data_IF_497287828284
#
_entry.id   IF_497287828284
#
_cell.length_a   1.000
_cell.length_b   1.000
_cell.length_c   1.000
_cell.angle_alpha   90.00
_cell.angle_beta   90.00
_cell.angle_gamma   90.00
#
_symmetry.space_group_name_H-M   'P 1'
#
loop_
_entity.id
_entity.type
_entity.pdbx_description
1 polymer ?
#
# COMPACT_ATOMS: atom_id res chain seq x y z
N UNK A 1 15.42 -11.55 35.69
CA UNK A 1 16.85 -12.78 35.89
C UNK A 1 17.26 -12.02 34.58
N UNK A 2 17.83 -10.87 34.15
CA UNK A 2 18.33 -10.37 33.36
C UNK A 2 19.20 -11.42 32.04
N UNK A 3 19.06 -11.52 30.92
CA UNK A 3 20.28 -12.32 30.15
C UNK A 3 20.16 -11.70 28.93
N UNK A 4 21.68 -10.83 29.74
CA UNK A 4 22.78 -10.22 28.47
C UNK A 4 22.77 -11.19 27.59
N UNK A 5 22.70 -10.92 26.15
CA UNK A 5 23.18 -11.67 24.99
C UNK A 5 24.02 -10.54 24.57
N UNK A 6 25.10 -12.05 25.17
CA UNK A 6 26.76 -11.46 24.40
C UNK A 6 26.82 -11.15 22.80
N UNK A 7 27.60 -9.88 22.49
CA UNK A 7 27.99 -9.46 20.83
C UNK A 7 28.69 -10.81 20.41
N UNK A 8 28.17 -12.14 20.67
CA UNK A 8 29.45 -12.75 19.35
C UNK A 8 29.19 -13.71 17.87
N UNK A 9 27.69 -13.30 17.94
CA UNK A 9 27.00 -13.53 16.17
C UNK A 9 27.36 -12.94 15.45
N UNK A 10 27.95 -11.67 15.46
CA UNK A 10 28.45 -10.50 14.48
C UNK A 10 29.86 -11.27 13.58
N UNK A 11 30.52 -12.66 14.55
CA UNK A 11 31.82 -13.11 14.06
C UNK A 11 31.39 -14.12 12.76
N UNK A 12 30.28 -15.00 13.27
CA UNK A 12 29.56 -16.07 12.10
C UNK A 12 29.45 -15.27 10.97
N UNK A 13 29.04 -14.21 10.62
CA UNK A 13 28.82 -13.70 9.63
C UNK A 13 29.69 -13.54 8.55
N UNK A 14 30.97 -13.13 9.03
CA UNK A 14 32.48 -12.77 8.58
C UNK A 14 33.45 -13.88 8.30
N UNK A 15 32.87 -15.36 8.50
CA UNK A 15 33.41 -16.33 7.62
C UNK A 15 32.85 -17.23 6.54
N UNK A 16 32.25 -16.58 5.85
CA UNK A 16 30.95 -17.58 4.95
C UNK A 16 32.19 -17.32 3.88
N UNK A 17 32.45 -17.94 3.35
CA UNK A 17 33.10 -17.79 1.98
C UNK A 17 32.18 -17.69 0.77
N UNK A 18 32.07 -16.90 0.26
CA UNK A 18 30.51 -16.90 -0.50
C UNK A 18 30.90 -16.78 -2.19
N UNK A 19 32.19 -17.22 -2.54
CA UNK A 19 32.90 -17.56 -3.75
C UNK A 19 32.50 -18.68 -4.13
N UNK A 20 31.87 -19.78 -3.14
CA UNK A 20 31.67 -21.25 -4.18
C UNK A 20 31.09 -21.64 -3.26
N UNK A 21 29.77 -22.09 -3.77
CA UNK A 21 28.29 -22.24 -3.34
C UNK A 21 28.00 -23.89 -3.15
N UNK A 22 29.17 -24.63 -3.71
CA UNK A 22 28.52 -26.01 -3.93
C UNK A 22 28.54 -27.79 -3.25
N UNK A 23 29.57 -27.41 -1.58
CA UNK A 23 29.51 -28.53 -1.02
C UNK A 23 29.40 -28.86 -0.06
N UNK A 24 28.48 -27.81 1.27
CA UNK A 24 28.62 -28.15 2.39
C UNK A 24 26.92 -28.39 2.97
N UNK A 25 25.96 -28.10 1.61
CA UNK A 25 24.51 -28.53 1.95
C UNK A 25 24.20 -29.71 1.19
N UNK A 26 25.04 -30.20 1.16
CA UNK A 26 24.44 -32.17 0.23
C UNK A 26 24.92 -32.91 1.26
N UNK A 27 25.31 -33.30 2.37
CA UNK A 27 26.11 -34.19 3.53
C UNK A 27 25.06 -34.67 4.47
N UNK A 28 23.79 -33.74 4.72
CA UNK A 28 22.50 -33.69 5.91
C UNK A 28 21.38 -34.71 5.62
N UNK A 29 21.29 -34.60 4.19
CA UNK A 29 19.80 -35.11 3.66
C UNK A 29 19.55 -36.39 3.62
N UNK A 30 20.37 -37.09 4.12
CA UNK A 30 20.18 -38.60 4.43
C UNK A 30 19.81 -39.28 5.32
N UNK A 31 18.85 -39.93 5.92
CA UNK A 31 17.79 -40.42 7.00
C UNK A 31 16.59 -39.54 7.30
N UNK A 32 15.67 -40.04 7.02
CA UNK A 32 15.22 -41.30 6.57
C UNK A 32 13.24 -41.20 6.24
N UNK A 33 12.73 -42.40 5.81
CA UNK A 33 11.47 -42.12 5.10
C UNK A 33 10.44 -42.54 6.26
N UNK A 34 8.98 -42.44 5.40
CA UNK A 34 7.44 -43.00 6.23
C UNK A 34 7.05 -42.08 7.94
N UNK A 35 5.74 -41.79 7.27
CA UNK A 35 4.28 -42.49 6.90
C UNK A 35 3.12 -41.63 6.55
N UNK A 36 2.56 -42.46 5.28
CA UNK A 36 1.44 -41.00 5.07
C UNK A 36 0.40 -41.84 6.24
N UNK A 37 -0.07 -40.36 6.63
CA UNK A 37 -1.41 -41.19 7.51
C UNK A 37 -2.85 -39.86 6.88
N UNK A 38 -3.68 -40.35 6.58
CA UNK A 38 -5.41 -39.44 6.17
C UNK A 38 -5.56 -38.61 7.20
N UNK A 39 -5.81 -37.26 6.76
CA UNK A 39 -6.48 -36.67 7.81
C UNK A 39 -7.60 -35.82 6.80
N UNK A 40 -8.85 -36.25 6.63
CA UNK A 40 -9.78 -35.49 6.50
C UNK A 40 -10.03 -34.14 7.00
N UNK A 41 -9.45 -32.98 7.13
CA UNK A 41 -10.22 -31.46 7.69
C UNK A 41 -11.34 -30.80 6.78
N UNK A 42 -12.13 -31.29 7.29
CA UNK A 42 -13.10 -30.32 7.15
C UNK A 42 -13.23 -29.25 7.73
N UNK A 43 -13.11 -27.93 6.92
CA UNK A 43 -13.33 -26.55 7.46
C UNK A 43 -14.60 -25.89 7.48
N UNK A 44 -15.07 -25.88 8.67
CA UNK A 44 -16.13 -25.03 9.17
C UNK A 44 -16.23 -23.79 9.69
N UNK A 45 -16.46 -22.73 8.92
CA UNK A 45 -16.19 -21.51 9.16
C UNK A 45 -17.33 -20.62 8.24
N UNK A 46 -18.37 -20.96 7.74
CA UNK A 46 -19.41 -20.53 7.49
C UNK A 46 -20.82 -19.85 7.84
N UNK A 47 -20.72 -21.08 9.07
CA UNK A 47 -21.85 -20.91 9.63
C UNK A 47 -22.81 -19.35 11.17
N UNK A 48 -21.43 -18.46 11.57
CA UNK A 48 -21.50 -17.90 12.60
C UNK A 48 -22.06 -16.71 12.47
N UNK A 49 -21.43 -15.72 11.28
CA UNK A 49 -21.48 -14.30 11.66
C UNK A 49 -22.60 -13.61 10.24
N UNK A 50 -23.27 -14.55 9.79
CA UNK A 50 -24.47 -13.96 8.93
C UNK A 50 -25.67 -12.94 9.80
N UNK A 51 -26.11 -14.07 11.01
CA UNK A 51 -27.07 -13.56 11.54
C UNK A 51 -26.62 -12.05 12.62
N UNK A 52 -25.95 -11.84 12.48
CA UNK A 52 -25.41 -10.30 13.05
C UNK A 52 -25.42 -9.02 11.51
N UNK A 53 -25.90 -9.85 10.60
CA UNK A 53 -25.90 -8.53 9.66
C UNK A 53 -28.01 -8.48 9.43
N UNK A 54 -28.55 -9.41 9.46
CA UNK A 54 -29.83 -9.36 9.10
C UNK A 54 -30.99 -8.68 10.21
N UNK A 55 -30.39 -8.40 11.38
CA UNK A 55 -31.44 -7.26 12.59
C UNK A 55 -31.09 -6.15 12.24
N UNK A 56 -30.26 -5.26 12.07
CA UNK A 56 -30.08 -3.75 11.31
C UNK A 56 -31.08 -3.51 10.28
N UNK A 57 -31.39 -4.37 9.35
CA UNK A 57 -32.83 -3.85 8.46
C UNK A 57 -33.66 -3.67 8.96
N UNK A 58 -34.26 -4.78 9.91
CA UNK A 58 -35.76 -4.61 10.56
C UNK A 58 -36.36 -3.18 11.10
N UNK A 59 -35.08 -2.12 11.57
CA UNK A 59 -35.39 -1.17 12.49
C UNK A 59 -35.03 0.53 11.73
N UNK A 60 -35.06 -0.01 10.27
CA UNK A 60 -35.03 1.51 9.46
C UNK A 60 -36.47 1.65 8.29
N UNK A 61 -37.46 0.80 9.00
CA UNK A 61 -38.49 0.92 7.61
C UNK A 61 -39.60 1.26 8.08
N UNK A 62 -39.63 2.13 9.11
CA UNK A 62 -40.77 2.82 9.60
C UNK A 62 -40.74 4.39 10.23
N UNK A 63 -40.15 5.57 9.29
CA UNK A 63 -41.01 6.60 9.44
C UNK A 63 -40.53 7.46 8.11
N UNK A 64 -41.61 8.09 7.29
CA UNK A 64 -41.76 9.17 6.48
C UNK A 64 -41.08 9.22 5.35
N UNK A 65 -41.91 8.24 3.73
CA UNK A 65 -41.70 9.27 2.71
C UNK A 65 -41.66 10.70 2.62
N UNK A 66 -40.78 10.73 1.75
CA UNK A 66 -40.88 12.53 0.88
C UNK A 66 -39.46 12.71 0.55
N UNK A 67 -38.79 12.98 -0.74
CA UNK A 67 -37.86 13.44 -1.71
C UNK A 67 -36.36 12.90 -1.06
N UNK A 68 -36.26 11.79 -1.05
CA UNK A 68 -34.56 11.25 -0.61
C UNK A 68 -34.41 10.12 -2.00
N UNK A 69 -35.76 9.84 -2.42
CA UNK A 69 -35.43 8.26 -3.73
C UNK A 69 -34.50 8.78 -4.93
N UNK A 70 -33.81 10.12 -5.63
CA UNK A 70 -33.50 10.01 -6.76
C UNK A 70 -31.63 10.03 -6.64
N UNK A 71 -31.32 9.99 -5.20
CA UNK A 71 -29.92 10.22 -4.94
C UNK A 71 -29.21 8.40 -4.37
N UNK A 72 -29.98 7.40 -4.25
CA UNK A 72 -29.16 6.20 -3.73
C UNK A 72 -28.33 5.00 -5.55
N UNK A 73 -27.79 4.83 -4.81
CA UNK A 73 -26.84 3.29 -6.12
C UNK A 73 -27.26 2.50 -5.40
N UNK A 74 -28.81 1.92 -5.87
CA UNK A 74 -29.37 0.72 -5.71
C UNK A 74 -28.45 0.13 -7.25
N UNK A 75 -27.04 -0.39 -6.94
CA UNK A 75 -26.57 -1.17 -8.47
C UNK A 75 -27.77 -2.33 -8.38
N UNK A 76 -28.50 -2.77 -8.89
CA UNK A 76 -29.73 -3.07 -9.83
C UNK A 76 -29.29 -3.77 -11.64
N UNK A 77 -28.86 -2.64 -11.91
CA UNK A 77 -28.40 -2.87 -13.20
C UNK A 77 -27.19 -2.17 -13.52
N UNK A 78 -26.18 -3.26 -15.14
CA UNK A 78 -25.32 -2.96 -15.44
C UNK A 78 -24.94 -1.66 -16.39
N UNK A 79 -25.85 -1.01 -16.84
CA UNK A 79 -25.90 0.42 -17.73
C UNK A 79 -26.32 1.14 -17.23
N UNK A 80 -25.99 2.00 -16.02
CA UNK A 80 -26.78 3.19 -15.72
C UNK A 80 -25.82 4.70 -16.13
N UNK A 81 -25.21 4.15 -17.85
CA UNK A 81 -23.98 4.90 -18.34
C UNK A 81 -25.28 6.78 -18.25
N UNK A 82 -26.52 6.80 -18.32
CA UNK A 82 -27.35 7.73 -18.31
C UNK A 82 -27.66 8.57 -17.18
N UNK A 83 -27.31 7.91 -16.06
CA UNK A 83 -27.44 8.32 -14.55
C UNK A 83 -25.99 8.45 -14.49
N UNK A 84 -25.18 8.31 -14.49
CA UNK A 84 -23.79 9.18 -14.20
C UNK A 84 -23.74 10.81 -15.01
N UNK A 85 -24.25 10.49 -16.52
CA UNK A 85 -24.00 11.88 -17.03
C UNK A 85 -24.70 12.71 -16.52
N UNK A 86 -25.98 12.17 -15.69
CA UNK A 86 -27.38 13.24 -15.47
C UNK A 86 -26.62 13.81 -13.78
N UNK A 87 -26.36 12.71 -13.51
CA UNK A 87 -25.47 13.41 -11.69
C UNK A 87 -24.53 14.96 -11.70
N UNK A 88 -24.13 15.17 -13.05
CA UNK A 88 -23.22 16.24 -13.00
C UNK A 88 -23.03 16.97 -13.63
N UNK A 89 -24.71 18.11 -13.88
CA UNK A 89 -25.28 19.18 -14.58
C UNK A 89 -23.96 20.06 -14.97
N UNK A 90 -23.54 20.43 -13.49
CA UNK A 90 -22.65 21.57 -13.70
C UNK A 90 -21.26 21.40 -14.06
N UNK A 91 -21.06 20.32 -14.59
CA UNK A 91 -19.47 20.50 -15.40
C UNK A 91 -19.61 21.46 -16.48
N UNK A 92 -18.59 22.54 -15.66
CA UNK A 92 -17.93 23.28 -16.68
C UNK A 92 -18.06 23.23 -18.93
N UNK A 93 -18.63 23.95 -18.93
CA UNK A 93 -18.01 24.71 -19.87
C UNK A 93 -16.72 24.89 -19.90
N UNK A 94 -15.95 23.46 -20.80
CA UNK A 94 -14.50 23.74 -20.78
C UNK A 94 -14.84 23.54 -22.27
N UNK A 95 -13.93 24.75 -23.14
CA UNK A 95 -13.56 25.07 -24.41
C UNK A 95 -13.16 23.45 -24.53
N UNK A 96 -14.24 23.49 -25.88
CA UNK A 96 -13.66 22.39 -26.85
C UNK A 96 -12.41 21.61 -27.56
N UNK A 97 -11.77 21.26 -26.85
CA UNK A 97 -9.99 21.13 -27.02
C UNK A 97 -10.33 19.83 -28.29
N UNK A 98 -10.46 20.21 -29.78
CA UNK A 98 -10.05 19.43 -30.51
C UNK A 98 -8.89 18.02 -30.18
N UNK A 99 -9.06 17.34 -29.35
CA UNK A 99 -8.25 16.72 -29.12
C UNK A 99 -8.85 15.06 -29.98
N UNK A 100 -8.98 14.92 -30.98
CA UNK A 100 -8.60 13.61 -31.59
C UNK A 100 -8.77 12.31 -30.61
N UNK A 101 -10.01 11.66 -30.91
CA UNK A 101 -10.41 10.57 -30.17
C UNK A 101 -9.10 9.77 -30.01
N UNK A 102 -8.52 9.44 -29.09
CA UNK A 102 -7.24 8.27 -29.18
C UNK A 102 -8.27 6.89 -29.05
N UNK A 103 -8.40 6.23 -29.50
CA UNK A 103 -8.68 4.67 -29.41
C UNK A 103 -8.33 3.88 -28.60
N UNK A 104 -9.02 3.81 -27.66
CA UNK A 104 -8.42 2.81 -26.44
C UNK A 104 -8.27 1.17 -27.33
N UNK A 105 -6.95 1.45 -27.94
CA UNK A 105 -6.91 0.01 -28.93
C UNK A 105 -6.34 -0.87 -27.30
N UNK A 106 -6.95 -1.87 -27.15
CA UNK A 106 -6.40 -2.81 -26.96
C UNK A 106 -5.03 -3.23 -25.97
N UNK A 107 -5.23 -3.30 -24.95
CA UNK A 107 -4.18 -3.76 -23.91
C UNK A 107 -3.70 -5.09 -24.31
N UNK A 108 -4.00 -5.80 -25.03
CA UNK A 108 -3.61 -7.23 -24.94
C UNK A 108 -3.24 -7.60 -25.85
N UNK A 109 -2.28 -8.08 -26.94
CA UNK A 109 -1.85 -9.02 -27.72
C UNK A 109 -2.76 -10.09 -28.26
N UNK A 110 -3.35 -10.13 -29.59
CA UNK A 110 -4.22 -11.25 -29.68
C UNK A 110 -3.90 -12.53 -29.16
N UNK A 111 -2.42 -12.76 -28.46
CA UNK A 111 -2.03 -14.02 -27.87
C UNK A 111 -1.87 -14.09 -26.14
N UNK A 112 -2.71 -13.07 -25.62
CA UNK A 112 -2.95 -12.48 -24.15
C UNK A 112 -1.73 -12.12 -23.37
N UNK A 113 -0.65 -11.99 -24.30
CA UNK A 113 0.09 -11.16 -23.66
C UNK A 113 0.08 -9.68 -23.57
N UNK A 114 1.29 -9.37 -22.63
CA UNK A 114 1.17 -8.37 -22.23
C UNK A 114 1.67 -7.48 -23.54
N UNK A 115 1.78 -6.55 -24.24
CA UNK A 115 2.75 -5.96 -25.04
C UNK A 115 4.38 -5.69 -24.78
N UNK A 116 5.42 -6.46 -25.30
CA UNK A 116 6.77 -6.37 -25.08
C UNK A 116 7.00 -4.50 -24.63
N UNK A 117 7.16 -4.07 -23.73
CA UNK A 117 7.75 -2.61 -23.12
C UNK A 117 9.19 -3.33 -23.92
N UNK A 118 9.19 -2.62 -25.57
CA UNK A 118 10.45 -2.41 -25.85
C UNK A 118 10.63 -0.58 -25.77
N UNK A 119 11.34 -0.77 -25.01
CA UNK A 119 11.91 1.05 -24.78
C UNK A 119 12.29 1.42 -26.15
N UNK A 120 11.55 1.71 -26.85
CA UNK A 120 11.33 1.90 -28.52
C UNK A 120 11.94 3.84 -27.57
N UNK A 121 13.45 3.48 -28.28
CA UNK A 121 13.70 4.91 -28.49
C UNK A 121 12.72 6.13 -29.49
N UNK A 122 11.65 5.92 -29.64
CA UNK A 122 10.89 7.46 -30.43
C UNK A 122 10.64 8.19 -29.70
N UNK A 123 11.62 9.51 -30.58
CA UNK A 123 11.26 10.86 -30.71
C UNK A 123 9.66 11.39 -31.59
N UNK A 124 9.27 11.22 -29.96
CA UNK A 124 8.08 11.31 -30.21
C UNK A 124 7.70 12.48 -29.39
N UNK A 125 7.43 13.71 -29.99
CA UNK A 125 7.61 15.30 -29.37
C UNK A 125 6.56 15.80 -29.16
N UNK A 126 5.18 14.88 -28.73
CA UNK A 126 4.33 15.51 -28.12
C UNK A 126 3.55 14.72 -26.76
N UNK A 127 3.56 15.66 -26.47
CA UNK A 127 3.26 15.49 -24.76
C UNK A 127 4.33 14.64 -23.24
N UNK A 128 5.42 15.53 -23.69
CA UNK A 128 5.94 15.02 -22.32
C UNK A 128 5.43 15.56 -21.14
N UNK A 129 4.22 14.54 -20.50
CA UNK A 129 3.81 14.60 -18.86
C UNK A 129 4.78 14.92 -18.33
N UNK A 130 4.73 16.09 -17.91
CA UNK A 130 5.93 16.61 -16.92
C UNK A 130 5.42 15.33 -15.80
N UNK A 131 7.02 14.87 -15.36
CA UNK A 131 7.31 14.49 -13.92
C UNK A 131 7.98 14.67 -13.09
N UNK A 132 7.40 15.41 -12.03
CA UNK A 132 7.93 15.88 -10.99
C UNK A 132 7.48 16.90 -9.99
N UNK A 133 7.90 17.46 -9.29
CA UNK A 133 7.09 18.35 -8.45
C UNK A 133 6.64 19.65 -8.93
N UNK A 134 5.32 20.07 -9.01
CA UNK A 134 4.30 20.84 -9.72
C UNK A 134 5.18 22.48 -8.98
N UNK A 135 5.28 23.48 -9.82
CA UNK A 135 6.23 24.45 -9.32
C UNK A 135 5.04 25.52 -7.97
N UNK A 136 3.98 24.97 -8.45
CA UNK A 136 2.68 25.14 -7.78
C UNK A 136 1.51 23.91 -7.85
N UNK A 137 0.79 23.67 -6.46
CA UNK A 137 -0.12 22.82 -6.51
C UNK A 137 -1.37 23.05 -7.35
N UNK A 138 -1.72 21.98 -7.80
CA UNK A 138 -2.94 22.02 -8.46
C UNK A 138 -4.13 21.55 -7.59
N UNK A 139 -5.14 22.71 -7.41
CA UNK A 139 -6.81 22.55 -7.01
C UNK A 139 -7.22 21.99 -7.84
N UNK A 140 -8.13 20.92 -7.56
CA UNK A 140 -9.39 19.67 -8.51
C UNK A 140 -10.52 19.73 -7.59
N UNK A 141 -11.35 19.74 -7.94
CA UNK A 141 -12.60 19.14 -7.66
C UNK A 141 -12.38 17.56 -7.38
N UNK A 142 -13.15 17.10 -6.06
CA UNK A 142 -12.99 15.68 -5.66
C UNK A 142 -14.55 14.95 -5.60
N UNK A 143 -15.76 15.40 -6.14
CA UNK A 143 -17.14 15.45 -5.94
C UNK A 143 -17.69 16.67 -4.88
N UNK A 144 -18.87 16.52 -4.71
CA UNK A 144 -19.37 18.28 -4.43
C UNK A 144 -18.87 18.47 -2.80
N UNK A 145 -18.22 17.78 -2.09
CA UNK A 145 -17.34 17.96 -0.61
C UNK A 145 -15.97 17.69 -0.88
N UNK A 146 -15.22 17.88 -1.24
CA UNK A 146 -13.78 17.14 -1.38
C UNK A 146 -13.36 17.98 -2.46
N UNK A 147 -12.50 19.08 -2.23
CA UNK A 147 -10.87 18.84 -2.42
C UNK A 147 -9.98 18.36 -2.74
N UNK A 148 -9.20 18.28 -4.07
CA UNK A 148 -8.18 17.13 -4.31
C UNK A 148 -6.90 18.24 -4.50
N UNK A 149 -5.81 18.30 -4.02
CA UNK A 149 -4.65 18.91 -4.17
C UNK A 149 -3.78 18.07 -4.53
N UNK A 150 -2.83 18.09 -5.62
CA UNK A 150 -1.83 17.58 -6.54
C UNK A 150 -0.33 18.27 -6.35
N UNK A 151 0.68 17.80 -5.52
CA UNK A 151 1.82 18.47 -5.58
C UNK A 151 2.91 18.10 -6.46
N UNK A 152 2.61 17.17 -6.96
CA UNK A 152 3.21 16.69 -8.33
C UNK A 152 2.82 15.51 -8.39
N UNK A 153 3.84 14.61 -9.64
CA UNK A 153 3.05 13.07 -10.11
C UNK A 153 3.98 11.88 -9.74
N UNK A 154 5.55 11.77 -9.00
CA UNK A 154 6.24 11.33 -8.56
C UNK A 154 6.19 11.13 -7.17
N UNK A 155 6.09 9.37 -7.31
CA UNK A 155 6.23 8.84 -5.69
C UNK A 155 8.17 9.67 -5.40
N UNK A 156 7.40 10.36 -4.38
CA UNK A 156 9.14 11.04 -3.50
C UNK A 156 8.47 11.58 -1.99
N UNK A 157 9.41 11.05 -1.06
CA UNK A 157 8.84 11.56 0.11
C UNK A 157 8.86 13.19 0.51
N UNK A 158 9.69 13.98 -0.29
CA UNK A 158 9.54 15.45 -0.09
C UNK A 158 7.95 15.71 0.09
N UNK A 159 7.34 15.21 -1.27
CA UNK A 159 6.07 15.77 -1.34
C UNK A 159 4.99 15.11 -0.58
N UNK A 160 5.27 13.78 0.61
CA UNK A 160 4.86 13.62 1.40
C UNK A 160 4.69 14.86 2.36
N UNK A 161 6.15 14.74 2.98
CA UNK A 161 6.42 15.54 3.97
C UNK A 161 5.41 17.41 3.54
N UNK A 162 5.51 17.36 2.47
CA UNK A 162 4.67 18.79 2.16
C UNK A 162 3.39 18.32 2.56
N UNK A 163 2.53 17.29 1.95
CA UNK A 163 1.19 16.60 2.17
C UNK A 163 0.88 17.05 3.71
N UNK A 164 1.68 16.02 4.22
CA UNK A 164 1.81 15.97 5.83
C UNK A 164 1.67 17.37 6.84
N UNK A 165 2.55 18.15 6.76
CA UNK A 165 3.02 19.30 6.97
C UNK A 165 1.70 20.37 6.79
N UNK A 166 0.79 20.58 5.25
CA UNK A 166 -0.10 20.48 4.89
C UNK A 166 -1.53 20.81 5.92
N UNK A 167 -1.75 19.32 5.80
CA UNK A 167 -2.53 18.57 6.60
C UNK A 167 -2.60 18.98 7.95
N UNK A 168 -1.20 19.35 8.82
CA UNK A 168 -1.05 19.80 10.14
C UNK A 168 -1.09 21.13 10.12
N UNK A 169 -1.19 22.26 9.62
CA UNK A 169 -1.37 23.61 9.27
C UNK A 169 -2.62 23.55 8.89
N UNK A 170 -3.53 23.24 8.04
CA UNK A 170 -5.22 22.90 7.92
C UNK A 170 -5.93 22.78 9.26
N UNK A 171 -4.91 21.83 9.85
CA UNK A 171 -5.85 21.34 11.36
C UNK A 171 -5.40 22.19 12.57
N UNK A 172 -4.07 22.72 12.57
CA UNK A 172 -4.37 24.01 13.58
C UNK A 172 -5.02 25.07 13.23
N UNK A 173 -4.75 25.66 11.98
CA UNK A 173 -5.37 26.86 11.47
C UNK A 173 -7.45 26.99 11.94
N UNK A 174 -7.82 25.43 11.83
CA UNK A 174 -9.34 25.08 12.17
C UNK A 174 -10.21 26.02 11.33
N UNK A 175 -9.76 26.14 10.44
CA UNK A 175 -10.64 26.31 9.24
C UNK A 175 -12.23 26.12 9.20
N UNK A 176 -12.73 26.87 9.56
CA UNK A 176 -14.54 26.76 9.62
C UNK A 176 -14.64 25.80 7.84
N UNK A 177 -15.67 24.65 8.58
CA UNK A 177 -15.97 24.39 7.04
C UNK A 177 -15.18 22.74 6.37
N UNK A 178 -14.11 22.94 7.47
CA UNK A 178 -13.04 21.85 6.93
C UNK A 178 -13.22 20.50 7.98
N UNK A 179 -13.71 19.75 7.48
CA UNK A 179 -13.76 18.55 8.32
C UNK A 179 -12.48 17.23 8.45
N UNK A 180 -12.16 17.36 7.48
CA UNK A 180 -10.80 16.53 7.74
C UNK A 180 -9.90 16.40 6.45
N UNK A 181 -8.59 15.76 6.74
CA UNK A 181 -7.54 16.09 5.37
C UNK A 181 -7.20 14.31 5.15
N UNK A 182 -7.16 14.16 3.94
CA UNK A 182 -6.47 12.79 3.72
C UNK A 182 -5.19 13.04 3.17
N UNK A 183 -3.94 13.09 3.07
CA UNK A 183 -2.41 13.10 3.00
C UNK A 183 -2.36 12.27 2.05
N UNK A 184 -1.92 12.03 0.80
CA UNK A 184 -1.41 10.54 0.19
C UNK A 184 -0.67 10.94 -0.77
N UNK A 185 0.25 10.32 -0.55
CA UNK A 185 1.60 9.80 -1.46
C UNK A 185 1.68 11.94 -2.11
N UNK A 186 1.88 12.04 -2.94
CA UNK A 186 1.69 13.56 -3.29
C UNK A 186 0.62 14.24 -3.76
N UNK A 187 -0.44 13.78 -2.98
CA UNK A 187 -1.87 14.61 -3.02
C UNK A 187 -2.56 14.51 -1.84
N UNK A 188 -3.49 15.15 -1.54
CA UNK A 188 -4.43 15.56 -0.37
C UNK A 188 -5.81 15.80 -0.73
N UNK A 189 -6.44 14.86 0.01
CA UNK A 189 -8.20 15.05 -0.02
C UNK A 189 -8.33 16.04 1.06
N UNK A 190 -9.17 17.11 0.76
CA UNK A 190 -9.89 18.02 2.09
C UNK A 190 -11.06 17.65 1.49
N UNK A 191 -11.83 17.03 2.97
CA UNK A 191 -13.13 16.77 3.04
C UNK A 191 -13.72 18.62 3.75
N UNK A 192 -14.79 18.76 2.75
CA UNK A 192 -15.54 20.59 3.59
C UNK A 192 -16.34 19.86 3.39
N UNK A 193 -17.31 21.70 4.13
CA UNK A 193 -18.77 22.02 3.59
C UNK A 193 -19.01 22.79 3.19
N UNK A 194 -19.51 23.02 1.98
CA UNK A 194 -19.49 24.15 0.59
C UNK A 194 -20.39 25.04 1.47
N UNK A 195 -21.21 24.99 1.95
CA UNK A 195 -22.15 26.02 2.65
C UNK A 195 -21.57 26.81 3.90
N UNK A 196 -20.45 26.43 4.33
CA UNK A 196 -20.03 27.08 5.28
C UNK A 196 -18.48 27.40 4.83
N UNK A 197 -17.77 27.31 3.64
CA UNK A 197 -16.97 27.79 2.98
C UNK A 197 -16.95 27.37 1.86
N UNK A 198 -17.05 28.38 0.56
CA UNK A 198 -16.97 28.31 -0.94
C UNK A 198 -15.37 27.76 -1.65
N UNK A 199 -16.11 26.73 -2.85
CA UNK A 199 -14.49 26.14 -2.92
C UNK A 199 -13.55 27.06 -3.31
N UNK A 200 -13.51 28.30 -3.32
CA UNK A 200 -12.40 29.34 -4.33
C UNK A 200 -11.74 29.89 -2.82
N UNK A 201 -12.90 30.19 -1.72
CA UNK A 201 -12.24 30.89 -0.63
C UNK A 201 -11.36 29.20 0.19
N UNK A 202 -11.68 28.40 0.31
CA UNK A 202 -11.12 27.55 0.68
C UNK A 202 -9.90 27.18 0.24
N UNK A 203 -9.65 27.51 -1.65
CA UNK A 203 -8.38 27.69 -2.19
C UNK A 203 -7.46 29.14 -1.84
N UNK A 204 -7.98 29.93 -1.66
CA UNK A 204 -7.42 30.75 -1.03
C UNK A 204 -6.60 31.00 0.67
N UNK A 205 -7.31 30.00 1.43
CA UNK A 205 -7.09 29.60 2.81
C UNK A 205 -5.58 28.60 2.54
N UNK A 206 -5.89 27.93 2.07
CA UNK A 206 -4.72 27.09 1.68
C UNK A 206 -3.61 27.25 1.11
N UNK A 207 -3.69 27.98 -0.38
CA UNK A 207 -2.97 29.01 -0.88
C UNK A 207 -1.94 29.68 0.27
N UNK A 208 -2.56 30.29 1.72
CA UNK A 208 -1.99 31.57 2.10
C UNK A 208 -1.16 30.10 2.85
N UNK A 209 -1.73 29.33 3.61
CA UNK A 209 -0.93 28.35 4.88
C UNK A 209 0.22 27.70 4.00
N UNK A 210 0.31 27.31 2.51
CA UNK A 210 0.83 27.02 1.69
C UNK A 210 2.14 27.89 1.71
N UNK A 211 2.11 29.21 1.55
CA UNK A 211 2.74 30.40 1.56
C UNK A 211 3.81 30.59 2.92
N UNK A 212 3.32 30.35 4.35
CA UNK A 212 3.63 30.34 5.22
C UNK A 212 4.31 28.74 5.40
N UNK A 213 4.64 28.00 5.16
CA UNK A 213 5.10 26.37 5.20
C UNK A 213 6.59 26.79 4.66
N UNK A 214 6.98 26.81 6.36
CA UNK A 214 8.83 26.76 5.95
C UNK A 214 9.14 25.31 5.15
N UNK A 215 10.14 25.51 4.90
CA UNK A 215 11.18 24.27 4.59
C UNK A 215 11.03 23.25 5.72
N UNK A 216 10.75 22.22 4.95
CA UNK A 216 11.07 20.79 5.91
C UNK A 216 12.15 19.78 6.75
N UNK A 217 13.12 20.95 6.26
CA UNK A 217 14.75 20.63 6.10
C UNK A 217 15.45 20.11 7.43
N UNK A 218 14.95 21.08 8.71
CA UNK A 218 15.69 20.90 9.74
C UNK A 218 14.21 19.87 10.53
N UNK A 219 12.93 19.61 9.75
CA UNK A 219 12.07 18.53 11.09
C UNK A 219 12.78 17.11 11.38
N UNK A 220 12.38 17.16 12.38
CA UNK A 220 12.83 15.66 13.03
C UNK A 220 11.27 14.89 13.48
N UNK A 221 11.04 14.11 12.84
CA UNK A 221 9.58 13.37 13.83
C UNK A 221 9.95 12.10 14.67
N UNK A 222 9.16 11.74 14.97
CA UNK A 222 9.09 10.64 16.03
C UNK A 222 8.88 9.59 15.05
N UNK A 223 9.33 8.85 14.79
CA UNK A 223 8.89 7.49 13.70
C UNK A 223 9.75 6.40 14.35
N UNK A 224 8.22 5.26 14.19
CA UNK A 224 8.05 3.73 15.59
C UNK A 224 8.59 3.36 14.49
N UNK A 225 9.48 2.04 14.29
CA UNK A 225 9.74 0.91 13.63
C UNK A 225 9.22 0.11 13.95
N UNK A 226 8.65 -1.12 13.08
CA UNK A 226 8.20 -2.33 12.89
C UNK A 226 8.82 -3.03 12.45
N UNK A 227 9.55 -4.35 13.16
CA UNK A 227 9.65 -5.07 12.37
C UNK A 227 8.55 -6.43 11.63
N UNK A 228 8.60 -6.85 10.69
CA UNK A 228 7.52 -7.69 10.63
C UNK A 228 7.95 -8.82 9.84
N UNK A 229 7.93 -10.08 10.46
CA UNK A 229 8.28 -11.12 10.21
C UNK A 229 7.54 -11.78 8.46
N UNK A 230 8.18 -11.94 7.81
CA UNK A 230 7.30 -12.19 6.11
C UNK A 230 7.96 -13.53 5.38
N UNK A 231 7.08 -14.90 5.36
CA UNK A 231 7.40 -15.47 4.47
C UNK A 231 7.64 -15.29 3.13
N UNK A 232 8.56 -14.93 2.66
CA UNK A 232 8.35 -14.66 1.47
C UNK A 232 7.88 -15.88 0.02
N UNK A 233 7.35 -15.63 -0.90
CA UNK A 233 7.22 -16.92 -2.18
C UNK A 233 6.31 -18.00 -1.32
N UNK A 234 5.27 -17.59 -0.92
CA UNK A 234 4.65 -18.40 0.10
C UNK A 234 3.41 -19.50 -0.64
N UNK A 235 3.06 -20.42 0.32
CA UNK A 235 2.00 -21.07 -0.42
C UNK A 235 0.41 -20.38 -0.61
N UNK A 236 0.25 -19.41 -0.02
CA UNK A 236 -1.15 -18.92 0.00
C UNK A 236 -1.12 -17.62 -0.94
N UNK A 237 -0.56 -16.95 -1.54
CA UNK A 237 -0.16 -15.61 -1.96
C UNK A 237 -0.02 -16.70 -3.60
N UNK A 238 0.93 -17.83 -3.45
CA UNK A 238 0.81 -18.35 -4.46
C UNK A 238 -0.47 -19.54 -5.19
N UNK A 239 -1.51 -19.44 -4.05
CA UNK A 239 -2.73 -20.10 -4.22
C UNK A 239 -3.52 -19.27 -5.01
N UNK A 240 -3.52 -18.22 -4.19
CA UNK A 240 -4.57 -16.60 -4.58
C UNK A 240 -3.95 -16.17 -5.73
N UNK A 241 -3.00 -15.95 -6.81
CA UNK A 241 -2.38 -16.40 -7.79
C UNK A 241 -2.76 -16.99 -9.31
N UNK A 242 -2.81 -18.44 -8.23
CA UNK A 242 -3.39 -19.90 -9.28
C UNK A 242 -5.03 -19.91 -9.12
N UNK A 243 -5.35 -19.51 -8.39
CA UNK A 243 -7.15 -18.89 -8.66
C UNK A 243 -7.61 -17.89 -9.27
N UNK A 244 -6.68 -16.61 -9.41
CA UNK A 244 -6.97 -15.59 -10.04
C UNK A 244 -6.84 -15.93 -11.99
N UNK A 245 -5.90 -16.57 -12.31
CA UNK A 245 -5.37 -17.12 -13.52
C UNK A 245 -6.09 -18.18 -13.99
N UNK A 246 -6.49 -18.77 -13.19
CA UNK A 246 -7.72 -20.35 -13.59
C UNK A 246 -9.78 -19.41 -13.67
N UNK A 247 -9.12 -18.82 -13.12
CA UNK A 247 -10.84 -18.02 -13.04
C UNK A 247 -10.71 -16.81 -13.98
N UNK A 248 -9.98 -15.35 -14.25
CA UNK A 248 -10.20 -14.36 -14.11
C UNK A 248 -9.54 -13.80 -15.43
N UNK A 249 -8.11 -13.68 -15.59
CA UNK A 249 -7.17 -14.09 -16.87
C UNK A 249 -5.82 -14.62 -16.37
N UNK A 250 -5.18 -14.67 -17.64
CA UNK A 250 -3.64 -15.23 -17.96
C UNK A 250 -3.17 -14.45 -17.37
N UNK A 251 -2.28 -14.84 -16.34
CA UNK A 251 -1.11 -13.62 -16.29
C UNK A 251 0.00 -14.89 -15.67
N UNK A 252 1.52 -14.16 -16.23
CA UNK A 252 2.99 -14.75 -15.09
C UNK A 252 2.62 -14.38 -13.49
N UNK A 253 2.75 -15.27 -12.42
CA UNK A 253 3.11 -15.04 -11.61
C UNK A 253 4.13 -14.12 -10.92
N UNK A 254 3.11 -13.77 -9.70
CA UNK A 254 3.77 -12.50 -9.50
C UNK A 254 5.20 -11.55 -8.85
N UNK A 255 5.81 -12.66 -8.02
CA UNK A 255 7.36 -12.89 -7.71
C UNK A 255 8.17 -12.96 -9.17
N UNK A 256 8.32 -13.83 -10.15
CA UNK A 256 8.39 -14.03 -11.48
C UNK A 256 8.21 -12.28 -12.38
N UNK A 257 6.74 -12.06 -12.15
CA UNK A 257 6.62 -11.07 -12.78
C UNK A 257 7.71 -9.59 -12.52
N UNK A 258 7.55 -9.50 -11.12
CA UNK A 258 7.91 -8.58 -10.60
C UNK A 258 9.83 -8.46 -10.64
N UNK A 259 10.54 -9.93 -10.44
CA UNK A 259 11.89 -10.14 -11.11
C UNK A 259 12.07 -9.41 -12.60
N UNK A 260 11.37 -10.27 -13.19
CA UNK A 260 11.46 -9.69 -14.54
C UNK A 260 11.48 -8.36 -14.88
N UNK A 261 10.38 -7.70 -14.68
CA UNK A 261 10.05 -6.06 -14.56
C UNK A 261 10.96 -5.08 -14.18
N UNK A 262 11.64 -5.38 -12.40
CA UNK A 262 12.60 -5.29 -12.05
C UNK A 262 14.26 -5.32 -12.89
N UNK A 263 14.45 -6.10 -13.55
CA UNK A 263 16.02 -6.48 -14.17
C UNK A 263 16.44 -6.89 -13.30
N UNK A 264 15.85 -7.99 -12.38
CA UNK A 264 16.73 -8.62 -11.38
C UNK A 264 16.91 -10.30 -11.65
N UNK A 265 18.07 -10.83 -11.29
CA UNK A 265 18.45 -11.78 -11.32
C UNK A 265 17.48 -13.22 -11.14
N UNK A 266 16.97 -13.57 -10.24
CA UNK A 266 15.80 -14.38 -9.80
C UNK A 266 14.98 -13.95 -8.93
N UNK A 267 13.83 -14.41 -8.26
CA UNK A 267 12.99 -14.19 -7.56
C UNK A 267 13.32 -13.58 -6.02
N UNK A 268 14.93 -14.89 -5.42
CA UNK A 268 15.76 -14.53 -4.19
C UNK A 268 16.44 -12.64 -4.16
N UNK A 269 16.93 -12.74 -5.50
CA UNK A 269 17.50 -11.28 -5.43
C UNK A 269 15.90 -10.70 -5.48
N UNK A 270 14.77 -10.33 -5.55
CA UNK A 270 13.89 -9.59 -5.60
C UNK A 270 13.52 -9.78 -3.94
N UNK A 271 13.46 -10.84 -2.97
CA UNK A 271 13.24 -10.76 -1.95
C UNK A 271 14.30 -10.16 -1.03
N UNK A 272 15.72 -10.16 -1.31
CA UNK A 272 16.84 -9.14 -0.94
C UNK A 272 16.33 -7.89 -1.47
N UNK A 273 16.06 -7.69 -2.68
CA UNK A 273 15.76 -6.25 -2.92
C UNK A 273 14.84 -5.73 -1.48
N UNK A 274 13.63 -6.65 -1.77
CA UNK A 274 12.52 -5.87 -1.22
C UNK A 274 12.36 -5.62 0.63
N UNK A 275 12.94 -7.02 1.07
CA UNK A 275 13.23 -7.13 2.04
C UNK A 275 14.62 -5.79 2.66
N UNK A 276 15.14 -5.51 1.81
CA UNK A 276 16.65 -4.44 2.19
C UNK A 276 16.71 -3.51 2.59
N UNK A 277 15.38 -2.91 2.79
CA UNK A 277 14.94 -1.54 3.01
C UNK A 277 14.11 -1.39 4.37
N UNK A 278 13.94 -0.31 5.10
CA UNK A 278 12.92 0.07 5.82
C UNK A 278 11.71 1.27 4.61
N UNK A 279 10.43 0.77 5.41
CA UNK A 279 9.11 1.47 4.48
C UNK A 279 8.83 2.49 5.17
N UNK A 280 8.70 4.01 4.72
CA UNK A 280 8.28 4.66 5.21
C UNK A 280 6.30 4.63 5.06
N UNK A 281 5.62 4.84 5.91
CA UNK A 281 4.50 4.66 6.02
C UNK A 281 3.97 6.24 5.38
N UNK A 282 3.52 6.41 3.78
CA UNK A 282 2.97 7.72 3.43
C UNK A 282 1.46 7.76 4.02
N UNK A 283 0.78 7.12 3.84
CA UNK A 283 -0.87 7.33 4.28
C UNK A 283 -1.26 5.94 4.40
N UNK A 284 -2.67 5.70 5.18
CA UNK A 284 -3.34 4.69 5.39
C UNK A 284 -4.53 4.45 4.63
N UNK A 285 -5.01 3.87 4.02
CA UNK A 285 -6.39 3.58 3.28
C UNK A 285 -6.58 2.46 2.37
N UNK A 286 -8.05 1.95 1.39
CA UNK A 286 -8.34 1.23 0.88
C UNK A 286 -9.26 0.56 1.94
N UNK A 287 -8.55 0.07 2.90
CA UNK A 287 -9.70 -1.10 4.57
C UNK A 287 -8.50 -0.27 5.17
N UNK A 288 -9.35 -0.01 6.58
CA UNK A 288 -8.52 0.61 7.98
C UNK A 288 -7.41 -0.30 8.14
N UNK A 289 -6.33 0.76 8.35
CA UNK A 289 -4.89 0.01 8.85
C UNK A 289 -3.96 -0.37 7.70
N UNK A 290 -4.57 -0.72 6.29
CA UNK A 290 -3.51 -1.17 5.14
C UNK A 290 -2.91 0.25 5.17
N UNK A 291 -1.24 0.27 5.20
CA UNK A 291 -0.62 0.80 4.92
C UNK A 291 0.09 1.06 3.55
N UNK A 292 -0.19 2.45 2.85
CA UNK A 292 0.87 2.68 1.81
C UNK A 292 2.18 3.23 1.80
N UNK A 293 3.27 2.78 1.91
CA UNK A 293 4.37 2.91 2.02
C UNK A 293 5.75 3.04 0.64
N UNK A 294 6.28 3.86 1.36
CA UNK A 294 7.72 4.40 0.19
C UNK A 294 9.21 3.30 0.61
N UNK A 295 9.67 2.56 -0.19
CA UNK A 295 10.73 2.45 0.39
C UNK A 295 11.83 3.52 0.48
N UNK A 296 12.55 3.07 1.84
CA UNK A 296 13.43 4.73 2.14
C UNK A 296 15.31 4.78 1.13
N UNK A 297 15.58 3.31 1.44
CA UNK A 297 16.32 3.42 0.06
C UNK A 297 15.69 3.45 -1.82
N UNK A 298 16.44 4.37 -1.87
CA UNK A 298 16.05 4.43 -3.88
C UNK A 298 16.30 3.53 -4.44
N UNK A 299 17.67 2.80 -4.04
CA UNK A 299 18.10 1.63 -4.80
C UNK A 299 17.23 0.60 -4.70
N UNK A 300 16.49 0.32 -3.74
CA UNK A 300 15.88 -0.85 -3.52
C UNK A 300 14.04 -0.81 -3.83
N UNK A 301 13.70 0.24 -4.83
CA UNK A 301 12.54 0.96 -5.59
C UNK A 301 12.02 0.00 -6.61
N UNK A 302 11.26 -1.01 -5.92
CA UNK A 302 10.36 -1.78 -7.10
C UNK A 302 10.02 -1.61 -7.71
N UNK A 303 8.93 -1.65 -9.02
CA UNK A 303 8.17 -1.30 -9.63
C UNK A 303 6.79 -2.14 -10.02
N UNK A 304 5.87 -2.77 -10.08
CA UNK A 304 5.11 -3.55 -11.03
C UNK A 304 3.62 -2.85 -10.94
N UNK A 305 3.10 -2.71 -12.30
CA UNK A 305 1.70 -2.34 -11.90
C UNK A 305 0.75 -3.38 -11.01
N UNK A 306 -0.77 -2.63 -10.62
CA UNK A 306 -1.54 -3.11 -10.26
C UNK A 306 -2.19 -4.28 -11.64
N UNK A 307 -3.20 -5.13 -10.56
CA UNK A 307 -3.65 -6.44 -11.70
C UNK A 307 -5.05 -5.58 -12.49
N UNK A 308 -5.12 -5.95 -13.29
CA UNK A 308 -6.66 -5.18 -14.65
C UNK A 308 -7.34 -6.44 -14.98
N UNK A 309 -7.95 -7.11 -14.56
CA UNK A 309 -9.37 -6.38 -13.67
C UNK A 309 -8.42 -6.84 -12.22
N UNK A 310 -8.77 -6.10 -11.00
CA UNK A 310 -8.38 -6.61 -9.59
C UNK A 310 -8.90 -8.12 -9.08
N UNK A 311 -8.12 -9.12 -8.50
CA UNK A 311 -8.75 -10.38 -7.13
C UNK A 311 -9.63 -9.75 -6.91
N UNK A 312 -10.58 -11.29 -6.69
CA UNK A 312 -11.47 -10.92 -5.96
C UNK A 312 -11.62 -11.41 -4.50
N UNK A 313 -10.28 -11.72 -3.90
CA UNK A 313 -9.88 -11.96 -2.39
C UNK A 313 -8.50 -12.27 -2.65
N UNK A 314 -7.72 -12.17 -1.76
CA UNK A 314 -6.30 -12.13 -0.75
C UNK A 314 -6.50 -12.55 0.35
N UNK A 315 -5.72 -13.09 0.99
CA UNK A 315 -5.51 -13.75 1.98
C UNK A 315 -4.86 -12.57 2.96
N UNK A 316 -5.55 -12.72 4.35
CA UNK A 316 -5.09 -11.74 5.54
C UNK A 316 -3.52 -12.09 6.08
N UNK A 317 -3.26 -10.76 5.62
CA UNK A 317 -1.20 -10.86 6.12
C UNK A 317 -0.73 -10.08 4.95
N UNK A 318 -0.77 -10.97 3.94
CA UNK A 318 -0.46 -11.22 2.40
C UNK A 318 0.51 -9.71 2.39
N UNK A 319 1.53 -9.80 2.07
CA UNK A 319 2.53 -8.30 1.49
C UNK A 319 2.55 -8.67 -0.02
N UNK A 320 2.54 -7.46 -0.48
CA UNK A 320 2.13 -6.88 -1.73
C UNK A 320 2.53 -5.45 -2.16
N UNK A 321 2.83 -5.32 -3.54
CA UNK A 321 2.86 -4.24 -4.47
C UNK A 321 2.21 -3.50 -5.15
N UNK A 322 2.19 -2.07 -5.29
CA UNK A 322 1.41 -1.57 -6.61
C UNK A 322 1.82 -0.28 -7.06
N UNK A 323 2.19 -0.23 -8.31
CA UNK A 323 2.93 0.76 -8.40
C UNK A 323 4.79 0.46 -7.78
N UNK A 324 5.22 1.42 -7.40
CA UNK A 324 6.26 1.33 -6.59
C UNK A 324 5.72 1.39 -5.04
N UNK A 325 4.60 1.29 -4.15
CA UNK A 325 4.12 1.29 -2.90
C UNK A 325 3.95 -0.45 -2.98
N UNK A 326 4.22 -0.54 -1.64
CA UNK A 326 4.39 -1.74 -0.79
C UNK A 326 3.16 -1.91 0.49
N UNK A 327 2.27 -2.85 0.67
CA UNK A 327 1.38 -2.71 1.42
C UNK A 327 1.24 -4.32 2.32
N UNK A 328 0.76 -4.26 3.74
CA UNK A 328 0.11 -5.64 4.15
C UNK A 328 -1.16 -5.74 4.07
N UNK A 329 -1.89 -6.55 3.43
CA UNK A 329 -3.56 -6.87 3.53
C UNK A 329 -3.97 -6.89 5.08
N UNK A 330 -4.94 -5.97 5.45
CA UNK A 330 -5.01 -6.41 7.18
C UNK A 330 -6.08 -7.52 7.04
N UNK A 331 -7.08 -7.81 6.68
CA UNK A 331 -8.03 -8.68 6.32
C UNK A 331 -7.59 -9.58 4.99
N UNK A 332 -9.01 -10.61 5.02
CA UNK A 332 -9.51 -11.29 3.90
C UNK A 332 -10.04 -10.23 2.72
N UNK A 333 -9.52 -9.72 1.53
CA UNK A 333 -10.40 -8.73 0.91
C UNK A 333 -9.94 -8.65 -0.92
N UNK A 334 -10.45 -8.10 -1.51
CA UNK A 334 -9.57 -7.88 -2.93
C UNK A 334 -9.23 -6.85 -3.06
N UNK A 335 -8.20 -7.47 -3.78
CA UNK A 335 -7.05 -6.64 -4.44
C UNK A 335 -6.92 -6.89 -5.73
N UNK A 336 -5.80 -5.96 -6.29
CA UNK A 336 -5.23 -4.77 -7.25
C UNK A 336 -3.21 -5.47 -7.28
N UNK A 337 -2.99 -5.61 -5.92
CA UNK A 337 -1.36 -5.80 -6.35
C UNK A 337 -0.77 -7.06 -6.27
N UNK A 338 0.58 -6.67 -6.96
CA UNK A 338 1.02 -8.04 -6.88
C UNK A 338 1.64 -8.64 -5.68
N UNK A 339 1.31 -10.09 -5.51
CA UNK A 339 1.67 -10.31 -4.02
C UNK A 339 2.96 -11.69 -4.15
N UNK A 340 3.71 -11.43 -2.81
CA UNK A 340 4.14 -12.05 -2.70
C UNK A 340 5.00 -12.81 -1.61
N UNK A 341 4.32 -12.59 -0.41
CA UNK A 341 4.53 -12.73 0.87
C UNK A 341 3.30 -12.63 2.15
N UNK A 342 3.81 -13.15 3.24
CA UNK A 342 2.71 -12.89 4.17
C UNK A 342 3.50 -13.16 5.46
N UNK A 343 2.60 -12.24 6.31
CA UNK A 343 3.02 -12.04 7.48
C UNK A 343 2.03 -12.58 8.57
N UNK A 344 1.93 -13.50 9.71
CA UNK A 344 1.22 -13.99 10.85
C UNK A 344 0.54 -12.56 11.37
N UNK A 345 1.38 -11.52 11.45
CA UNK A 345 1.22 -10.64 12.28
C UNK A 345 0.11 -9.52 12.17
N UNK A 346 -1.11 -9.11 13.04
CA UNK A 346 -2.16 -8.20 12.85
C UNK A 346 -1.44 -6.82 12.43
N UNK A 347 -2.02 -6.15 11.94
CA UNK A 347 -1.84 -4.98 11.55
C UNK A 347 -3.34 -3.97 12.33
N UNK A 348 -4.10 -4.56 11.97
CA UNK A 348 -5.26 -4.07 12.63
C UNK A 348 -6.07 -5.23 13.39
N UNK A 349 -6.88 -4.75 14.18
CA UNK A 349 -7.51 -5.11 15.45
C UNK A 349 -8.58 -4.58 16.26
N UNK A 350 -10.08 -4.84 15.33
CA UNK A 350 -11.10 -4.17 16.12
C UNK A 350 -10.98 -4.29 17.77
N UNK A 351 -10.88 -5.71 18.09
CA UNK A 351 -11.10 -6.20 19.42
C UNK A 351 -9.97 -5.59 20.47
N UNK A 352 -8.83 -5.06 19.83
CA UNK A 352 -8.03 -4.36 20.79
C UNK A 352 -7.13 -5.73 21.20
N UNK A 353 -7.08 -6.53 21.33
CA UNK A 353 -6.31 -7.97 21.60
C UNK A 353 -4.67 -7.77 22.14
N UNK A 354 -4.21 -6.82 21.41
CA UNK A 354 -2.72 -6.44 21.86
C UNK A 354 -2.57 -4.89 22.51
N UNK A 355 -1.49 -4.56 23.42
CA UNK A 355 -1.65 -3.49 23.96
C UNK A 355 -1.19 -2.39 22.60
N UNK A 356 -0.77 -2.94 21.41
CA UNK A 356 0.00 -1.76 20.63
C UNK A 356 -0.98 -0.79 19.93
N UNK A 357 -2.79 -1.94 20.11
CA UNK A 357 -3.87 -1.19 19.37
C UNK A 357 -4.99 -0.68 20.56
N UNK A 358 -4.04 -0.63 21.96
CA UNK A 358 -5.38 0.29 23.13
C UNK A 358 -5.79 1.60 22.61
N UNK A 359 -4.80 2.73 21.72
CA UNK A 359 -5.26 3.80 21.53
C UNK A 359 -5.91 4.18 19.96
N UNK A 360 -6.03 2.39 19.25
CA UNK A 360 -6.06 2.89 17.51
C UNK A 360 -6.43 1.41 17.53
N UNK A 361 -7.57 0.99 16.64
CA UNK A 361 -7.74 -0.38 15.80
C UNK A 361 -6.75 -0.59 14.50
N UNK A 362 -6.35 0.52 13.98
CA UNK A 362 -5.02 0.65 13.20
C UNK A 362 -3.62 0.63 13.67
N UNK A 363 -2.86 -0.47 13.27
CA UNK A 363 -1.38 -0.58 14.23
C UNK A 363 -0.24 0.93 13.59
N UNK A 364 -0.55 1.23 12.36
CA UNK A 364 0.18 2.16 11.67
C UNK A 364 -0.36 3.80 11.82
N UNK A 365 0.12 4.84 11.40
CA UNK A 365 0.26 6.70 11.60
C UNK A 365 1.18 6.37 10.17
N UNK A 366 0.73 7.25 9.61
CA UNK A 366 1.91 8.15 8.59
C UNK A 366 3.06 8.79 9.11
N UNK A 367 3.87 8.29 8.59
CA UNK A 367 5.57 8.33 9.37
C UNK A 367 6.30 7.36 10.53
N UNK A 368 5.21 6.41 10.55
CA UNK A 368 6.07 4.95 10.87
C UNK A 368 6.89 4.55 9.74
N UNK A 369 7.86 3.50 10.11
CA UNK A 369 8.06 2.97 9.44
C UNK A 369 8.12 1.37 9.34
N UNK A 370 8.24 0.30 8.26
CA UNK A 370 8.05 -0.62 8.06
C UNK A 370 8.95 -1.49 7.65
N UNK A 371 9.78 -2.42 8.17
CA UNK A 371 11.03 -3.59 8.14
C UNK A 371 10.56 -4.65 8.02
N UNK A 372 10.68 -5.51 6.38
CA UNK A 372 10.07 -6.82 6.26
C UNK A 372 11.08 -7.42 6.75
N UNK A 373 10.81 -8.64 7.33
CA UNK A 373 12.59 -9.01 7.67
C UNK A 373 12.07 -10.72 7.47
N UNK A 374 12.68 -11.43 6.12
CA UNK A 374 12.39 -12.29 5.98
C UNK A 374 12.67 -13.59 7.23
N UNK A 375 11.70 -14.90 6.99
CA UNK A 375 11.54 -15.97 8.37
C UNK A 375 11.08 -17.10 6.97
N UNK A 376 11.34 -18.45 7.90
CA UNK A 376 10.63 -19.50 6.87
C UNK A 376 9.45 -20.01 7.76
N UNK A 377 9.05 -21.66 7.28
CA UNK A 377 7.66 -21.57 7.87
C UNK A 377 7.79 -21.60 9.30
N UNK A 378 8.78 -22.09 10.12
CA UNK A 378 8.85 -22.77 11.41
C UNK A 378 8.48 -21.41 11.77
N UNK A 379 9.35 -20.58 11.67
CA UNK A 379 9.00 -19.40 12.48
C UNK A 379 8.06 -18.24 12.51
N UNK A 380 7.56 -18.53 11.24
CA UNK A 380 5.97 -18.32 11.24
C UNK A 380 4.75 -19.20 11.46
N UNK A 381 4.96 -20.51 11.59
CA UNK A 381 4.34 -21.29 12.49
C UNK A 381 4.23 -21.08 14.18
N UNK A 382 5.62 -20.50 14.51
CA UNK A 382 5.99 -20.08 16.09
C UNK A 382 5.04 -18.48 16.17
N UNK A 383 4.93 -18.16 15.29
CA UNK A 383 4.71 -16.58 15.29
C UNK A 383 3.18 -16.64 15.26
N UNK A 384 2.65 -17.43 14.71
CA UNK A 384 1.10 -17.41 14.71
C UNK A 384 0.39 -17.75 15.62
N UNK A 385 1.50 -19.10 16.11
CA UNK A 385 0.73 -19.76 17.70
C UNK A 385 0.66 -18.29 18.52
N UNK A 386 1.90 -17.65 18.38
CA UNK A 386 1.73 -16.75 19.52
C UNK A 386 0.57 -15.45 19.52
N UNK A 387 0.41 -15.26 18.40
CA UNK A 387 -0.40 -14.35 17.86
C UNK A 387 -2.26 -15.02 18.20
N UNK A 388 -2.28 -16.23 18.37
CA UNK A 388 -3.63 -16.51 17.64
C UNK A 388 -3.59 -16.94 19.97
N UNK A 389 -3.01 -17.21 20.66
CA UNK A 389 -2.59 -16.88 21.87
C UNK A 389 -2.35 -15.93 22.91
N UNK A 390 -2.56 -14.69 22.01
CA UNK A 390 -2.19 -13.35 22.40
C UNK A 390 -1.06 -13.00 23.38
N UNK A 391 -0.08 -14.25 23.14
CA UNK A 391 0.93 -13.90 23.53
C UNK A 391 2.44 -13.26 23.22
N UNK A 392 2.02 -12.81 21.79
CA UNK A 392 2.55 -12.02 21.39
C UNK A 392 3.20 -10.91 21.07
N UNK A 393 4.83 -10.21 21.22
CA UNK A 393 5.23 -8.90 21.22
C UNK A 393 5.80 -8.47 19.87
N UNK A 394 4.84 -7.28 19.60
CA UNK A 394 5.64 -6.72 18.42
C UNK A 394 6.92 -6.31 18.26
N UNK A 395 7.91 -6.24 17.65
CA UNK A 395 9.17 -6.30 17.45
C UNK A 395 9.26 -4.81 17.32
N UNK A 396 8.84 -3.38 18.10
CA UNK A 396 8.89 -1.90 17.23
C UNK A 396 9.95 -1.50 18.72
N UNK A 397 10.74 -0.32 17.64
CA UNK A 397 11.46 0.40 18.53
C UNK A 397 10.55 1.85 18.51
N UNK A 398 9.90 2.06 19.77
CA UNK A 398 8.70 3.03 19.89
C UNK A 398 9.08 4.40 19.57
N UNK A 399 10.49 4.99 20.27
CA UNK A 399 11.38 5.96 20.01
C UNK A 399 12.00 5.99 19.25
N UNK A 400 11.98 6.20 18.40
CA UNK A 400 13.18 6.32 17.19
C UNK A 400 13.15 7.96 16.31
N UNK A 401 13.54 8.57 16.06
CA UNK A 401 13.74 9.88 15.47
C UNK A 401 13.80 10.00 13.70
N UNK A 402 13.55 10.01 12.97
CA UNK A 402 13.87 10.54 11.79
C UNK A 402 13.77 11.76 11.73
N UNK A 403 15.34 12.18 11.09
CA UNK A 403 15.16 13.50 10.47
C UNK A 403 15.56 13.85 9.05
N UNK A 404 14.62 14.51 8.28
CA UNK A 404 14.79 14.75 6.72
C UNK A 404 16.03 14.85 6.33
N UNK A 405 16.46 16.23 7.34
CA UNK A 405 18.80 16.67 6.86
C UNK A 405 18.95 15.54 6.82
N UNK A 406 19.12 14.10 7.60
CA UNK A 406 19.84 13.44 7.71
C UNK A 406 19.73 12.46 6.73
N UNK A 407 18.30 12.22 6.20
CA UNK A 407 17.96 11.68 5.32
C UNK A 407 18.54 12.07 3.75
N UNK A 408 18.00 13.26 3.86
CA UNK A 408 18.78 13.81 2.47
C UNK A 408 19.84 13.87 2.27
N UNK A 409 20.92 14.10 3.69
CA UNK A 409 22.34 13.50 3.64
C UNK A 409 22.71 12.75 2.93
N UNK A 410 22.28 11.85 3.87
CA UNK A 410 22.18 10.17 3.52
C UNK A 410 22.28 9.84 1.75
N UNK A 411 20.86 10.34 1.25
CA UNK A 411 20.70 10.48 0.01
C UNK A 411 21.64 11.26 -1.53
N UNK A 412 22.47 12.45 -0.84
CA UNK A 412 23.14 12.98 -1.88
C UNK A 412 24.72 12.07 -1.76
N UNK A 413 25.23 11.10 -0.87
CA UNK A 413 25.93 10.02 -1.04
C UNK A 413 26.18 8.64 -1.20
N UNK A 414 24.90 8.84 -1.78
CA UNK A 414 24.46 7.23 -2.57
C UNK A 414 25.03 7.74 -3.85
N UNK A 415 25.61 6.45 -4.20
CA UNK A 415 26.06 5.57 -5.69
C UNK A 415 24.79 4.88 -5.92
N UNK A 416 24.07 5.60 -7.39
CA UNK A 416 22.54 5.27 -7.23
C UNK A 416 22.63 3.76 -8.56
N UNK A 417 23.86 4.13 -8.90
CA UNK A 417 24.30 2.59 -10.00
C UNK A 417 24.58 1.31 -8.81
N UNK A 418 24.56 1.62 -7.99
CA UNK A 418 24.55 0.23 -7.20
C UNK A 418 22.84 -0.36 -6.72
N UNK A 419 22.77 -1.25 -7.10
CA UNK A 419 21.54 -1.37 -7.15
C UNK A 419 21.70 -2.98 -6.17
N UNK A 420 20.94 -3.07 -5.14
CA UNK A 420 20.55 -4.17 -3.99
C UNK A 420 20.15 -5.45 -4.83
#
# INVERSE_FOLDING_TARGET
MVQEYKNTDLDLFQKIDLTNPKDELLKKNKIGSSQQENNNIKFNYLNHEISKFENLESHLSQDKSKKLDDILFSQLDVDDYASFKNMYPHNISQPKLNVSKLSVKKHINEDGTYPNLVSKNTKDKTSEIFQGIYPEPKFLPGGDKYLLIEFGNVMNLELNFKAQGLSNLIKTANIKGVYETLPCFASMIVHYNPDDIGYQDLINELKSLLKDMKDNDDTVVNSRLFHFPTVYLDKWTKEAIEDYIAKITMKKPDPEFITELNQLDDVNHFVRVHSGTEYWVASLGFWPGLPFTMPLDPRCKLTAPKYNPPRTWTPKGTVGMGGSSTAIYPDRLPGGYQIFGRTPVPIWDPDKNFDVFKDSICLFRPGDRIKFVPCDYDEFEMIEKKVEDKSYRYDLIEEHKFSIKKYKNWLSKLDYNKKF
#
